data_IF_960607756767
#
_entry.id   IF_960607756767
#
_cell.length_a   1.000
_cell.length_b   1.000
_cell.length_c   1.000
_cell.angle_alpha   90.00
_cell.angle_beta   90.00
_cell.angle_gamma   90.00
#
_symmetry.space_group_name_H-M   'P 1'
#
loop_
_entity.id
_entity.type
_entity.pdbx_description
1 polymer ?
#
# COMPACT_ATOMS: atom_id res chain seq x y z
N UNK A 1 2.84 -4.13 -3.31
CA UNK A 1 2.05 -4.73 -2.42
C UNK A 1 3.12 -5.07 -1.36
N UNK A 2 2.87 -5.14 -0.28
CA UNK A 2 4.36 -5.92 0.95
C UNK A 2 3.16 -7.00 1.53
N UNK A 3 2.09 -6.75 1.68
CA UNK A 3 1.31 -7.80 2.77
C UNK A 3 0.85 -9.28 1.78
N UNK A 4 0.73 -10.45 2.85
CA UNK A 4 0.30 -11.57 2.20
C UNK A 4 1.79 -12.49 1.04
N UNK A 5 2.38 -11.76 1.31
CA UNK A 5 3.95 -12.63 1.08
C UNK A 5 5.19 -12.69 1.28
N UNK A 6 5.32 -14.11 1.22
CA UNK A 6 6.26 -14.49 1.73
C UNK A 6 7.44 -13.49 1.77
N UNK A 7 8.44 -13.46 2.43
CA UNK A 7 9.70 -12.97 3.03
C UNK A 7 9.63 -11.03 2.24
N UNK A 8 8.71 -10.70 2.52
CA UNK A 8 8.50 -9.29 3.07
C UNK A 8 7.30 -9.00 4.57
N UNK A 9 8.03 -8.05 4.84
CA UNK A 9 7.40 -7.47 6.40
C UNK A 9 6.61 -5.97 6.63
N UNK A 10 6.27 -5.39 7.38
CA UNK A 10 5.75 -4.14 7.44
C UNK A 10 6.52 -3.40 7.68
N UNK A 11 8.15 -3.85 8.18
CA UNK A 11 9.27 -2.78 8.32
C UNK A 11 9.50 -2.01 7.09
N UNK A 12 9.86 -2.62 5.45
CA UNK A 12 10.02 -2.79 4.76
C UNK A 12 9.01 -1.41 3.95
N UNK A 13 7.51 -1.60 4.35
CA UNK A 13 6.66 -0.49 3.91
C UNK A 13 6.82 0.58 4.94
N UNK A 14 6.89 0.81 5.91
CA UNK A 14 7.61 1.86 6.47
C UNK A 14 8.96 2.64 6.25
N UNK A 15 10.17 2.12 6.21
CA UNK A 15 11.41 2.26 5.16
C UNK A 15 10.82 2.88 4.18
N UNK A 16 10.12 2.34 3.44
CA UNK A 16 9.85 2.89 1.79
C UNK A 16 9.05 4.02 1.97
N UNK A 17 7.81 4.56 2.53
CA UNK A 17 7.20 5.94 2.70
C UNK A 17 8.15 6.71 3.29
N UNK A 18 9.01 6.93 4.51
CA UNK A 18 10.20 7.74 5.48
C UNK A 18 10.74 8.20 4.33
N UNK A 19 11.44 6.93 3.15
CA UNK A 19 12.56 7.26 2.52
C UNK A 19 11.92 8.24 1.36
N UNK A 20 10.39 7.88 0.61
CA UNK A 20 9.90 8.70 -0.08
C UNK A 20 9.22 9.80 0.22
N UNK A 21 9.25 10.21 1.11
CA UNK A 21 9.03 11.37 1.80
C UNK A 21 10.38 12.17 2.28
N UNK A 22 11.21 11.61 2.80
CA UNK A 22 12.95 12.26 2.61
C UNK A 22 13.01 12.92 1.74
N UNK A 23 13.05 12.12 0.23
CA UNK A 23 13.66 12.45 -1.02
C UNK A 23 12.45 13.81 -1.26
N UNK A 24 11.76 13.61 -1.32
CA UNK A 24 10.60 14.73 -1.37
C UNK A 24 10.38 16.07 -1.02
N UNK A 25 11.22 16.25 0.02
CA UNK A 25 11.27 17.16 0.83
C UNK A 25 13.00 17.69 0.97
N UNK A 26 14.04 16.71 0.59
CA UNK A 26 15.18 16.89 -0.02
C UNK A 26 14.63 18.13 -1.24
N UNK A 27 14.03 18.03 -2.27
CA UNK A 27 14.01 18.41 -3.50
C UNK A 27 13.17 19.48 -3.22
N UNK A 28 12.46 19.52 -2.29
CA UNK A 28 11.09 21.08 -2.13
C UNK A 28 10.44 20.77 -2.43
N UNK A 29 9.91 19.14 -2.90
CA UNK A 29 8.86 18.76 -3.45
C UNK A 29 7.48 18.77 -2.19
N UNK A 30 6.10 19.26 -2.88
CA UNK A 30 4.94 18.93 -1.59
C UNK A 30 4.56 17.51 -1.75
N UNK A 31 4.14 17.08 -0.56
CA UNK A 31 3.97 15.42 -0.30
C UNK A 31 2.82 15.46 0.18
N UNK A 32 1.78 14.61 -0.48
CA UNK A 32 0.57 14.17 0.11
C UNK A 32 0.53 12.82 0.57
N UNK A 33 0.29 12.38 2.10
CA UNK A 33 -0.18 10.84 2.03
C UNK A 33 -1.63 10.98 2.28
N UNK A 34 -2.18 9.39 1.29
CA UNK A 34 -3.37 9.86 1.04
C UNK A 34 -3.36 7.67 1.58
N UNK A 35 -4.49 8.08 3.10
CA UNK A 35 -4.58 7.06 3.54
C UNK A 35 -5.71 6.03 3.57
N UNK A 36 -5.71 5.19 2.77
CA UNK A 36 -7.39 4.15 2.25
C UNK A 36 -7.24 3.01 3.04
N UNK A 37 -8.55 2.50 3.62
CA UNK A 37 -8.91 0.99 3.64
C UNK A 37 -10.20 0.50 3.56
N UNK A 38 -10.11 -0.24 3.50
CA UNK A 38 -11.69 -1.50 2.93
C UNK A 38 -12.10 -1.60 4.38
N UNK A 39 -13.71 -1.55 4.30
CA UNK A 39 -14.89 -2.48 5.20
C UNK A 39 -14.77 -3.57 4.57
N UNK A 40 -14.63 -4.37 5.73
CA UNK A 40 -15.15 -6.03 5.20
C UNK A 40 -14.46 -6.64 4.21
N UNK A 41 -13.48 -6.36 3.84
CA UNK A 41 -12.87 -6.50 2.64
C UNK A 41 -13.02 -7.95 1.98
N UNK A 42 -12.82 -8.90 2.95
CA UNK A 42 -13.31 -10.51 2.30
C UNK A 42 -14.00 -10.45 2.21
N UNK A 43 -15.61 -10.10 2.90
CA UNK A 43 -16.77 -10.23 2.70
C UNK A 43 -17.85 -9.64 1.07
N UNK A 44 -16.59 -8.70 1.17
CA UNK A 44 -17.16 -7.74 0.12
C UNK A 44 -16.44 -7.67 -1.31
N UNK A 45 -16.15 -8.66 -1.49
CA UNK A 45 -14.97 -9.01 -2.51
C UNK A 45 -15.68 -9.80 -3.76
N UNK A 46 -16.10 -8.78 -4.92
CA UNK A 46 -16.88 -9.09 -5.91
C UNK A 46 -16.51 -10.76 -6.83
N UNK A 47 -17.28 -11.60 -6.66
CA UNK A 47 -16.89 -12.56 -6.94
C UNK A 47 -16.89 -12.95 -8.46
N UNK A 48 -17.48 -12.33 -9.26
CA UNK A 48 -17.31 -11.97 -11.05
C UNK A 48 -16.10 -11.46 -11.05
N UNK A 49 -15.09 -10.06 -10.31
CA UNK A 49 -14.29 -9.76 -10.86
C UNK A 49 -13.17 -10.64 -10.62
N UNK A 50 -13.41 -11.13 -9.07
CA UNK A 50 -12.02 -11.83 -8.56
C UNK A 50 -11.90 -13.55 -9.42
N UNK A 51 -13.13 -13.92 -10.34
CA UNK A 51 -12.69 -15.34 -11.08
C UNK A 51 -12.14 -14.55 -12.18
N UNK A 52 -12.64 -13.48 -12.65
CA UNK A 52 -11.98 -12.87 -13.96
C UNK A 52 -10.17 -12.47 -13.93
N UNK A 53 -10.02 -12.76 -12.58
CA UNK A 53 -8.50 -11.86 -11.95
C UNK A 53 -7.49 -13.08 -11.82
N UNK A 54 -8.12 -14.11 -11.13
CA UNK A 54 -7.53 -15.56 -10.70
C UNK A 54 -7.11 -16.38 -12.31
#
# INVERSE_FOLDING_TARGET
>A
QLGFQPGRNTTQVLVSVVDRISRAFEQGEVTIGVLLDFQKTFDTVQHKILFSKL
#
